data_IF_963469714982
#
_entry.id   IF_963469714982
#
_cell.length_a   1.000
_cell.length_b   1.000
_cell.length_c   1.000
_cell.angle_alpha   90.00
_cell.angle_beta   90.00
_cell.angle_gamma   90.00
#
_symmetry.space_group_name_H-M   'P 1'
#
loop_
_entity.id
_entity.type
_entity.pdbx_description
1 polymer ?
#
# COMPACT_ATOMS: atom_id res chain seq x y z
N UNK A 1 -9.20 18.64 -30.59
CA UNK A 1 -9.71 19.38 -29.56
C UNK A 1 -8.87 20.89 -30.56
N UNK A 2 -10.08 21.94 -31.05
CA UNK A 2 -9.97 22.39 -31.86
C UNK A 2 -11.42 23.79 -31.37
N UNK A 3 -10.53 24.48 -30.35
CA UNK A 3 -11.01 25.28 -29.98
C UNK A 3 -11.62 26.49 -31.47
N UNK A 4 -12.87 26.59 -31.84
CA UNK A 4 -13.07 27.55 -32.71
C UNK A 4 -12.65 28.71 -32.35
N UNK A 5 -11.62 29.46 -32.97
CA UNK A 5 -11.10 30.74 -32.42
C UNK A 5 -11.83 31.70 -32.46
N UNK A 6 -12.06 32.34 -30.99
CA UNK A 6 -13.07 33.54 -30.51
C UNK A 6 -12.53 34.75 -31.94
N UNK A 7 -13.76 35.05 -32.30
CA UNK A 7 -13.52 36.34 -33.70
C UNK A 7 -13.44 37.74 -33.43
N UNK A 8 -12.66 37.82 -32.08
CA UNK A 8 -12.42 38.66 -31.25
C UNK A 8 -10.49 39.00 -31.53
N UNK A 9 -10.78 39.98 -32.02
CA UNK A 9 -8.95 40.55 -32.07
C UNK A 9 -8.86 41.24 -30.85
N UNK A 10 -7.33 41.10 -30.48
CA UNK A 10 -6.86 41.94 -29.43
C UNK A 10 -6.84 43.52 -30.07
N UNK A 11 -7.37 44.24 -29.29
CA UNK A 11 -7.04 46.15 -29.62
C UNK A 11 -6.23 46.10 -29.01
N UNK A 12 -5.00 46.66 -30.25
CA UNK A 12 -3.32 47.25 -29.89
C UNK A 12 -3.11 48.66 -29.92
N UNK A 13 -4.03 49.46 -30.82
CA UNK A 13 -4.19 50.78 -31.60
C UNK A 13 -4.92 51.67 -30.16
N UNK A 14 -4.96 51.29 -29.30
CA UNK A 14 -5.41 52.29 -28.08
C UNK A 14 -4.62 53.23 -27.24
N UNK A 15 -5.10 54.45 -27.53
CA UNK A 15 -3.63 55.60 -27.24
C UNK A 15 -4.06 55.72 -25.91
N UNK A 16 -2.57 55.26 -25.19
CA UNK A 16 -2.73 55.87 -23.74
C UNK A 16 -3.27 56.76 -22.59
N UNK A 17 -3.63 57.03 -21.97
CA UNK A 17 -4.76 58.40 -21.69
C UNK A 17 -5.65 57.94 -20.30
N UNK A 18 -6.37 58.86 -20.00
CA UNK A 18 -7.44 58.73 -18.53
C UNK A 18 -8.76 58.62 -19.87
N UNK A 19 -9.58 57.59 -19.28
CA UNK A 19 -10.70 56.43 -20.26
C UNK A 19 -11.40 56.61 -18.95
N UNK A 20 -12.71 56.92 -19.35
CA UNK A 20 -14.19 56.83 -18.45
C UNK A 20 -14.53 54.94 -19.48
N UNK A 21 -14.45 54.76 -18.54
CA UNK A 21 -14.99 52.61 -19.03
C UNK A 21 -16.41 52.76 -19.11
N UNK A 22 -17.49 52.32 -19.64
CA UNK A 22 -18.91 52.52 -19.83
C UNK A 22 -19.60 51.93 -19.95
N UNK A 23 -20.28 50.82 -19.55
CA UNK A 23 -21.43 49.65 -20.00
C UNK A 23 -22.14 50.26 -20.83
N UNK A 24 -21.64 49.44 -22.07
CA UNK A 24 -22.81 49.73 -23.29
C UNK A 24 -24.47 49.97 -23.22
N UNK A 25 -25.15 48.98 -22.40
CA UNK A 25 -26.64 48.69 -22.35
C UNK A 25 -26.55 49.83 -21.06
N UNK A 26 -26.72 50.46 -20.20
CA UNK A 26 -26.43 51.34 -19.04
C UNK A 26 -26.22 52.35 -19.17
N UNK A 27 -25.14 52.42 -19.68
CA UNK A 27 -24.67 54.11 -20.19
C UNK A 27 -23.93 54.45 -18.61
N UNK A 28 -23.86 53.79 -17.80
CA UNK A 28 -23.02 53.94 -16.37
C UNK A 28 -21.61 53.40 -15.90
N UNK A 29 -21.17 54.20 -15.87
CA UNK A 29 -19.45 54.13 -15.73
C UNK A 29 -18.55 53.23 -14.73
N UNK A 30 -17.63 52.61 -14.62
CA UNK A 30 -17.20 51.80 -13.77
C UNK A 30 -16.12 52.60 -12.85
N UNK A 31 -16.92 52.52 -11.84
CA UNK A 31 -16.06 53.34 -10.46
C UNK A 31 -15.48 52.71 -8.96
N UNK A 32 -14.99 52.99 -8.63
CA UNK A 32 -14.49 52.49 -7.22
C UNK A 32 -15.28 53.14 -6.45
N UNK A 33 -16.20 52.20 -5.27
CA UNK A 33 -17.13 52.54 -5.03
C UNK A 33 -16.35 53.71 -3.47
N UNK A 34 -16.97 54.73 -3.26
CA UNK A 34 -16.88 55.57 -2.03
C UNK A 34 -16.52 55.08 -0.72
N UNK A 35 -17.35 54.36 -0.38
CA UNK A 35 -17.49 53.43 0.97
C UNK A 35 -16.31 52.60 1.47
N UNK A 36 -15.86 51.57 0.15
CA UNK A 36 -15.32 50.46 0.16
C UNK A 36 -14.72 50.61 -1.00
N UNK A 37 -12.89 51.32 -0.88
CA UNK A 37 -12.35 51.13 -1.99
C UNK A 37 -11.12 50.36 -2.67
N UNK A 38 -12.09 48.75 -1.98
CA UNK A 38 -11.72 47.44 -3.01
C UNK A 38 -12.39 47.17 -3.56
N UNK A 39 -13.67 47.60 -3.85
CA UNK A 39 -15.11 47.37 -4.07
C UNK A 39 -15.29 48.03 -5.82
N UNK A 40 -15.59 47.20 -6.35
CA UNK A 40 -15.50 48.01 -8.00
C UNK A 40 -16.90 48.06 -8.34
N UNK A 41 -17.79 48.94 -8.85
CA UNK A 41 -18.82 49.45 -9.00
C UNK A 41 -19.06 49.69 -10.39
N UNK A 42 -20.78 50.11 -11.14
CA UNK A 42 -21.34 50.90 -11.89
C UNK A 42 -22.37 51.86 -11.27
N UNK A 43 -21.78 53.04 -11.95
CA UNK A 43 -22.57 54.26 -11.30
C UNK A 43 -22.76 55.01 -12.47
N UNK A 44 -23.99 56.02 -12.42
CA UNK A 44 -24.33 57.21 -13.08
C UNK A 44 -22.61 57.79 -13.33
N UNK A 45 -22.62 58.19 -14.74
CA UNK A 45 -21.87 59.40 -14.89
C UNK A 45 -21.40 60.09 -14.50
N UNK A 46 -20.91 61.16 -13.51
CA UNK A 46 -20.74 62.06 -12.48
C UNK A 46 -19.23 62.60 -12.76
N UNK A 47 -18.16 61.91 -13.72
CA UNK A 47 -16.90 63.03 -14.05
C UNK A 47 -15.92 62.66 -12.70
N UNK A 48 -16.55 62.16 -11.71
CA UNK A 48 -15.20 62.24 -10.54
C UNK A 48 -14.05 61.44 -10.92
N UNK A 49 -12.91 61.67 -10.02
CA UNK A 49 -11.81 60.82 -10.21
C UNK A 49 -11.75 59.20 -10.03
N UNK A 50 -12.71 58.99 -9.12
CA UNK A 50 -13.10 57.79 -8.99
C UNK A 50 -13.25 56.95 -10.27
N UNK A 51 -14.06 57.74 -11.03
CA UNK A 51 -14.31 56.62 -12.25
C UNK A 51 -13.75 57.16 -13.72
N UNK A 52 -12.36 57.51 -13.37
CA UNK A 52 -11.45 57.86 -14.11
C UNK A 52 -10.30 57.13 -14.42
N UNK A 53 -9.93 56.14 -15.37
CA UNK A 53 -8.88 54.99 -15.37
C UNK A 53 -7.46 55.80 -16.54
N UNK A 54 -6.43 55.55 -15.72
CA UNK A 54 -5.10 55.83 -16.53
C UNK A 54 -4.88 54.55 -16.91
N UNK A 55 -5.06 54.48 -18.19
CA UNK A 55 -4.45 53.08 -19.43
C UNK A 55 -3.04 53.06 -19.35
N UNK A 56 -2.02 52.10 -19.11
CA UNK A 56 -0.76 52.27 -19.64
C UNK A 56 -0.80 50.99 -20.00
N UNK A 57 0.41 50.84 -20.79
CA UNK A 57 0.75 49.90 -21.32
C UNK A 57 1.18 49.08 -20.67
N UNK A 58 0.87 47.62 -20.41
CA UNK A 58 1.73 46.12 -19.93
C UNK A 58 1.86 44.96 -20.90
N UNK A 59 3.60 44.86 -20.92
CA UNK A 59 3.64 43.91 -21.94
C UNK A 59 2.70 43.71 -23.43
N UNK A 60 2.37 42.65 -23.70
CA UNK A 60 0.91 42.52 -24.67
C UNK A 60 -0.77 43.07 -24.49
N UNK A 61 -0.90 43.73 -23.15
CA UNK A 61 -1.72 44.13 -22.93
C UNK A 61 -1.64 45.52 -21.86
N UNK A 62 -2.85 45.83 -21.07
CA UNK A 62 -2.78 47.14 -20.76
C UNK A 62 -3.25 47.16 -19.32
N UNK A 63 -2.63 48.11 -18.25
CA UNK A 63 -3.48 47.74 -16.78
C UNK A 63 -4.17 49.44 -16.77
N UNK A 64 -5.39 49.12 -15.85
CA UNK A 64 -6.12 50.49 -15.95
C UNK A 64 -6.05 50.87 -14.23
N UNK A 65 -5.59 52.10 -14.05
CA UNK A 65 -5.05 52.84 -13.09
C UNK A 65 -5.87 53.70 -12.90
N UNK A 66 -6.99 53.83 -11.52
CA UNK A 66 -7.79 54.63 -10.88
C UNK A 66 -7.06 55.97 -10.76
N UNK A 67 -7.54 56.99 -10.92
CA UNK A 67 -6.96 58.48 -10.27
C UNK A 67 -7.39 58.72 -9.50
N UNK A 68 -8.14 58.71 -8.67
CA UNK A 68 -8.54 59.03 -7.46
C UNK A 68 -7.23 58.17 -6.20
N UNK A 69 -7.82 56.89 -6.46
CA UNK A 69 -7.04 56.35 -5.17
C UNK A 69 -5.67 55.55 -5.79
N UNK A 70 -5.67 55.25 -7.34
CA UNK A 70 -4.22 54.66 -7.23
C UNK A 70 -4.08 53.10 -7.52
N UNK A 71 -5.34 52.86 -7.17
CA UNK A 71 -5.74 50.83 -7.25
C UNK A 71 -5.99 50.58 -8.65
N UNK A 72 -5.33 49.58 -9.00
CA UNK A 72 -5.63 48.95 -10.29
C UNK A 72 -6.89 47.79 -10.66
N UNK A 73 -7.56 47.89 -11.70
CA UNK A 73 -9.01 47.41 -11.79
C UNK A 73 -7.92 45.48 -11.75
N UNK A 74 -8.19 44.96 -10.98
CA UNK A 74 -7.88 43.36 -10.62
C UNK A 74 -9.46 42.67 -10.59
N UNK A 75 -9.03 41.26 -10.18
CA UNK A 75 -9.78 40.25 -9.57
C UNK A 75 -9.32 39.74 -8.49
N UNK A 76 -10.41 39.44 -7.57
CA UNK A 76 -10.72 38.94 -6.62
C UNK A 76 -10.48 37.49 -6.52
N UNK A 77 -9.52 36.98 -6.08
CA UNK A 77 -8.73 35.21 -6.47
C UNK A 77 -9.32 34.43 -5.18
N UNK A 78 -9.98 35.58 -4.30
CA UNK A 78 -10.73 34.79 -2.88
C UNK A 78 -11.81 34.46 -2.46
N UNK A 79 -13.04 33.85 -3.78
CA UNK A 79 -14.11 33.75 -3.85
C UNK A 79 -14.31 32.79 -5.61
N UNK A 80 -14.73 31.92 -5.00
CA UNK A 80 -15.78 30.81 -6.02
C UNK A 80 -15.79 31.56 -7.33
N UNK A 81 -15.69 30.45 -8.43
CA UNK A 81 -15.81 31.06 -9.95
C UNK A 81 -17.43 31.95 -10.31
N UNK A 82 -17.15 32.92 -10.61
CA UNK A 82 -16.78 33.60 -11.26
C UNK A 82 -15.79 34.82 -10.37
N UNK A 83 -14.28 35.04 -10.76
CA UNK A 83 -13.95 35.66 -10.17
C UNK A 83 -14.58 37.62 -10.14
N UNK A 84 -15.11 37.98 -9.18
CA UNK A 84 -15.52 39.55 -9.45
C UNK A 84 -14.28 40.46 -9.74
N UNK A 85 -14.92 41.22 -10.30
CA UNK A 85 -13.40 42.40 -10.53
C UNK A 85 -13.40 43.20 -9.30
N UNK A 86 -12.12 43.94 -8.85
CA UNK A 86 -12.28 44.44 -7.61
C UNK A 86 -10.96 45.31 -7.67
N UNK A 87 -10.69 46.56 -7.01
CA UNK A 87 -9.67 47.54 -7.13
C UNK A 87 -8.87 47.12 -5.72
N UNK A 88 -7.52 46.39 -6.92
CA UNK A 88 -6.52 46.17 -6.23
C UNK A 88 -5.28 46.91 -5.86
N UNK A 89 -4.18 47.20 -4.93
CA UNK A 89 -3.14 47.58 -5.08
C UNK A 89 -2.08 46.94 -5.92
N UNK A 90 -2.33 46.57 -6.58
CA UNK A 90 -1.12 45.36 -7.20
C UNK A 90 -1.89 45.94 -9.18
N UNK A 91 -0.41 45.72 -9.84
CA UNK A 91 -1.25 45.82 -11.35
C UNK A 91 -1.87 44.85 -11.65
N UNK A 92 -2.41 44.39 -12.63
CA UNK A 92 -3.12 43.76 -13.04
C UNK A 92 -2.96 43.78 -14.71
N UNK A 93 -3.07 42.99 -15.27
CA UNK A 93 -2.95 43.13 -17.34
C UNK A 93 -3.77 42.37 -17.75
N UNK A 94 -4.54 43.41 -18.41
CA UNK A 94 -5.67 43.15 -19.22
C UNK A 94 -5.33 43.02 -20.58
N UNK A 95 -6.16 41.93 -21.21
CA UNK A 95 -6.49 42.03 -23.47
C UNK A 95 -7.45 43.04 -23.03
N UNK A 96 -7.72 44.28 -23.96
CA UNK A 96 -8.95 44.76 -24.69
C UNK A 96 -9.22 43.98 -26.09
N UNK A 97 -10.22 43.71 -26.25
CA UNK A 97 -11.03 43.13 -27.34
C UNK A 97 -11.48 44.51 -28.30
N UNK A 98 -11.24 44.36 -29.22
CA UNK A 98 -12.53 45.27 -30.29
C UNK A 98 -14.09 44.37 -30.15
N UNK A 99 -14.63 45.14 -29.99
CA UNK A 99 -16.66 44.88 -30.16
C UNK A 99 -16.30 44.82 -31.97
N UNK A 100 -17.34 43.33 -32.30
CA UNK A 100 -17.73 42.93 -33.04
C UNK A 100 -19.10 44.09 -33.97
N UNK A 101 -18.92 45.26 -34.19
CA UNK A 101 -20.68 45.23 -34.80
C UNK A 101 -21.49 44.24 -35.51
N UNK A 102 -21.02 43.58 -35.83
CA UNK A 102 -21.93 41.95 -35.94
C UNK A 102 -22.45 41.64 -34.44
N UNK A 103 -22.24 41.60 -33.31
CA UNK A 103 -22.37 40.85 -32.56
C UNK A 103 -23.63 42.11 -32.10
N UNK A 104 -23.51 43.08 -31.80
CA UNK A 104 -24.98 44.11 -32.02
C UNK A 104 -25.76 44.04 -32.20
N UNK A 105 -27.05 43.69 -31.79
CA UNK A 105 -28.26 43.32 -32.42
C UNK A 105 -28.51 44.86 -31.91
N UNK A 106 -29.15 45.88 -33.04
CA UNK A 106 -29.46 47.18 -32.83
C UNK A 106 -30.36 46.86 -31.37
N UNK A 107 -30.10 47.69 -30.46
CA UNK A 107 -31.19 48.07 -29.40
C UNK A 107 -31.22 47.35 -27.91
N UNK A 108 -30.64 48.32 -27.47
CA UNK A 108 -31.44 47.92 -25.68
C UNK A 108 -33.05 47.87 -25.86
N UNK A 109 -33.42 46.44 -25.87
CA UNK A 109 -35.30 46.11 -25.55
C UNK A 109 -35.90 47.74 -24.89
N UNK A 110 -36.10 48.25 -25.52
CA UNK A 110 -37.29 49.17 -24.87
C UNK A 110 -38.36 48.13 -24.56
N UNK A 111 -39.09 48.98 -23.59
CA UNK A 111 -40.04 47.97 -22.87
C UNK A 111 -41.46 47.78 -23.59
N UNK A 112 -41.29 47.45 -25.09
CA UNK A 112 -41.75 46.97 -26.06
C UNK A 112 -42.15 45.58 -26.13
N UNK A 113 -42.92 44.29 -25.30
CA UNK A 113 -42.74 42.83 -25.41
C UNK A 113 -42.87 42.98 -26.90
N UNK A 114 -42.21 43.21 -27.80
CA UNK A 114 -41.89 41.66 -28.66
C UNK A 114 -41.41 40.49 -28.63
N UNK A 115 -42.20 40.07 -29.23
CA UNK A 115 -41.65 38.40 -28.82
C UNK A 115 -40.15 38.33 -29.69
N UNK A 116 -39.67 37.50 -28.51
CA UNK A 116 -38.08 37.30 -29.49
C UNK A 116 -38.14 36.79 -30.79
N UNK A 117 -37.02 37.17 -32.22
CA UNK A 117 -37.45 35.98 -33.16
C UNK A 117 -37.30 34.62 -33.30
N UNK A 118 -38.30 33.69 -34.42
CA UNK A 118 -38.29 32.73 -34.00
C UNK A 118 -37.20 31.68 -34.47
N UNK A 119 -36.26 32.72 -35.02
CA UNK A 119 -34.72 32.01 -35.44
C UNK A 119 -33.85 31.73 -33.98
N UNK A 120 -33.86 32.85 -33.58
CA UNK A 120 -32.81 33.46 -31.25
C UNK A 120 -33.77 31.53 -30.95
N UNK A 121 -34.79 31.62 -31.00
CA UNK A 121 -35.97 31.02 -30.58
C UNK A 121 -34.97 29.16 -30.82
N UNK A 122 -35.09 28.91 -31.85
CA UNK A 122 -34.90 27.77 -32.55
C UNK A 122 -33.12 27.38 -31.98
N UNK A 123 -32.43 28.40 -32.07
CA UNK A 123 -30.76 28.86 -31.87
C UNK A 123 -30.35 28.30 -30.07
N UNK A 124 -31.66 28.71 -29.41
CA UNK A 124 -31.59 28.60 -28.06
C UNK A 124 -32.31 27.26 -27.76
N UNK A 125 -32.79 26.81 -28.10
CA UNK A 125 -32.99 25.38 -28.03
C UNK A 125 -32.50 24.42 -28.51
N UNK A 126 -31.88 24.68 -29.45
CA UNK A 126 -30.53 23.68 -29.59
C UNK A 126 -29.76 23.92 -28.98
N UNK A 127 -28.72 24.91 -28.31
CA UNK A 127 -28.19 24.74 -27.98
C UNK A 127 -28.30 24.48 -26.09
N UNK A 128 -29.42 24.79 -25.98
CA UNK A 128 -30.37 23.72 -24.73
C UNK A 128 -30.21 22.28 -24.56
N UNK A 129 -30.38 21.86 -26.45
CA UNK A 129 -30.53 20.19 -26.18
C UNK A 129 -28.83 19.97 -26.34
N UNK A 130 -28.27 20.54 -26.40
CA UNK A 130 -26.91 20.06 -26.74
C UNK A 130 -25.91 20.03 -25.12
N UNK A 131 -26.09 21.15 -24.38
CA UNK A 131 -26.16 21.31 -23.59
C UNK A 131 -26.62 20.43 -21.91
N UNK A 132 -28.06 20.09 -22.11
CA UNK A 132 -28.51 18.64 -21.73
C UNK A 132 -27.41 17.09 -21.94
N UNK A 133 -27.64 17.45 -23.48
CA UNK A 133 -26.70 15.92 -23.78
C UNK A 133 -25.15 15.90 -23.39
N UNK A 134 -24.60 16.89 -23.33
CA UNK A 134 -23.02 17.02 -22.33
C UNK A 134 -23.38 16.80 -20.81
N UNK A 135 -24.17 17.78 -20.23
CA UNK A 135 -24.56 17.16 -18.78
C UNK A 135 -24.68 16.05 -18.73
N UNK A 136 -25.27 15.02 -19.20
CA UNK A 136 -25.97 13.48 -19.33
C UNK A 136 -24.43 12.98 -19.54
N UNK A 137 -23.99 13.14 -20.52
CA UNK A 137 -22.42 12.29 -20.82
C UNK A 137 -21.55 12.77 -19.59
N UNK A 138 -21.41 13.72 -18.98
CA UNK A 138 -20.32 14.23 -17.99
C UNK A 138 -21.03 13.15 -16.77
N UNK A 139 -22.13 13.55 -16.44
CA UNK A 139 -22.96 12.19 -15.06
C UNK A 139 -22.69 11.24 -15.36
N UNK A 140 -22.40 9.83 -16.74
CA UNK A 140 -21.86 9.31 -17.39
C UNK A 140 -20.96 8.83 -16.74
N UNK A 141 -19.92 9.74 -16.69
CA UNK A 141 -18.31 9.89 -16.63
C UNK A 141 -18.07 9.49 -15.72
N UNK A 142 -18.68 10.39 -14.53
CA UNK A 142 -18.33 10.49 -12.93
C UNK A 142 -18.99 9.35 -12.30
N UNK A 143 -19.93 8.79 -12.87
CA UNK A 143 -20.09 7.52 -12.30
C UNK A 143 -19.29 6.22 -12.42
N UNK A 144 -18.70 6.76 -14.11
CA UNK A 144 -17.13 5.24 -14.38
C UNK A 144 -16.22 5.52 -13.66
N UNK A 145 -15.81 7.03 -13.07
CA UNK A 145 -15.07 7.19 -12.23
C UNK A 145 -15.03 6.96 -10.83
N UNK A 146 -16.03 7.35 -10.37
CA UNK A 146 -16.63 6.92 -9.24
C UNK A 146 -16.16 5.41 -9.00
N UNK A 147 -16.55 4.29 -9.83
CA UNK A 147 -16.49 2.96 -9.76
C UNK A 147 -14.97 2.80 -9.49
N UNK A 148 -14.19 3.63 -10.38
CA UNK A 148 -12.94 3.55 -10.46
C UNK A 148 -11.85 3.89 -9.12
N UNK A 149 -12.60 4.73 -8.37
CA UNK A 149 -12.11 4.92 -7.54
C UNK A 149 -12.58 4.20 -6.19
N UNK A 150 -14.06 3.18 -6.16
CA UNK A 150 -14.39 2.27 -5.52
C UNK A 150 -12.82 1.29 -5.17
N UNK A 151 -13.08 1.13 -6.60
CA UNK A 151 -12.43 -0.46 -7.21
C UNK A 151 -10.91 0.08 -6.71
N UNK A 152 -10.29 0.90 -6.95
CA UNK A 152 -9.07 1.86 -6.25
C UNK A 152 -8.59 1.30 -4.97
N UNK A 153 -9.64 1.67 -4.43
CA UNK A 153 -9.95 2.03 -2.68
C UNK A 153 -9.75 0.30 -2.16
N UNK A 154 -10.82 -0.26 -2.81
CA UNK A 154 -10.54 -2.29 -2.53
C UNK A 154 -9.07 -2.27 -2.66
N UNK A 155 -8.42 -2.43 -4.10
CA UNK A 155 -6.96 -2.77 -4.16
C UNK A 155 -6.36 -2.30 -3.35
N UNK A 156 -6.04 -1.01 -2.63
CA UNK A 156 -5.11 -0.59 -1.22
C UNK A 156 -6.01 -1.08 0.11
N UNK A 157 -6.70 -1.57 0.06
CA UNK A 157 -7.25 -2.09 1.51
C UNK A 157 -6.47 -3.73 1.08
N UNK A 158 -6.54 -4.20 -0.26
CA UNK A 158 -5.83 -5.61 -0.17
C UNK A 158 -4.79 -5.88 -0.13
N UNK A 159 -3.51 -4.60 -0.71
CA UNK A 159 -2.50 -4.61 -0.90
C UNK A 159 -1.84 -3.90 0.90
N UNK A 160 -2.71 -3.35 2.03
CA UNK A 160 -2.13 -3.25 3.01
C UNK A 160 -2.19 -4.66 3.75
N UNK A 161 -3.34 -5.35 3.49
CA UNK A 161 -3.38 -6.44 3.84
C UNK A 161 -2.26 -7.82 3.87
N UNK A 162 -2.09 -7.93 2.28
CA UNK A 162 -1.35 -8.58 2.15
C UNK A 162 0.57 -8.47 2.75
N UNK A 163 0.40 -6.92 3.17
CA UNK A 163 1.66 -6.34 3.88
C UNK A 163 1.65 -7.10 4.92
N UNK A 164 1.39 -6.71 5.36
CA UNK A 164 0.34 -7.34 6.91
C UNK A 164 1.45 -8.68 7.20
N UNK A 165 0.33 -9.37 6.00
CA UNK A 165 0.75 -11.16 5.95
C UNK A 165 1.86 -11.38 5.56
N UNK A 166 2.81 -10.79 5.02
CA UNK A 166 3.99 -10.97 4.72
C UNK A 166 5.22 -10.55 5.65
N UNK A 167 4.75 -9.54 6.42
CA UNK A 167 5.44 -9.12 7.99
C UNK A 167 5.48 -10.21 8.75
N UNK A 168 4.40 -10.88 9.14
CA UNK A 168 3.99 -11.70 9.67
C UNK A 168 4.29 -13.19 9.53
N UNK A 169 4.48 -13.72 8.34
CA UNK A 169 5.44 -14.70 7.48
C UNK A 169 6.94 -14.44 7.95
N UNK A 170 7.36 -13.03 7.29
CA UNK A 170 8.58 -12.63 8.25
C UNK A 170 9.38 -12.77 9.33
N UNK A 171 8.34 -12.29 10.70
CA UNK A 171 8.77 -12.61 11.64
C UNK A 171 8.39 -14.11 12.08
N UNK A 172 7.68 -15.05 11.66
CA UNK A 172 7.47 -16.25 11.52
C UNK A 172 8.97 -16.91 11.08
N UNK A 173 9.66 -16.84 10.35
CA UNK A 173 10.84 -17.27 9.62
C UNK A 173 11.54 -16.89 10.39
N UNK A 174 11.86 -15.45 10.90
CA UNK A 174 12.80 -15.14 12.04
C UNK A 174 13.15 -16.06 13.09
N UNK A 175 11.66 -16.23 13.96
CA UNK A 175 11.70 -17.45 14.57
C UNK A 175 12.32 -18.56 14.82
N UNK A 176 11.99 -19.13 13.49
CA UNK A 176 12.20 -20.79 13.41
C UNK A 176 13.98 -20.69 12.95
N UNK A 177 14.26 -19.46 12.09
CA UNK A 177 16.02 -19.40 12.39
C UNK A 177 16.60 -19.11 13.19
N UNK A 178 16.05 -19.02 14.16
CA UNK A 178 16.88 -18.72 15.72
C UNK A 178 16.45 -19.75 16.42
N UNK A 179 15.64 -20.60 16.29
CA UNK A 179 15.29 -21.56 17.03
C UNK A 179 16.08 -22.99 16.66
N UNK A 180 16.13 -23.03 14.85
CA UNK A 180 17.26 -23.69 14.38
C UNK A 180 18.75 -23.53 15.15
N UNK A 181 18.84 -22.32 15.21
CA UNK A 181 20.41 -22.46 15.66
C UNK A 181 20.65 -22.06 17.08
N UNK A 182 19.60 -22.54 17.90
CA UNK A 182 19.59 -22.70 19.22
C UNK A 182 19.72 -24.51 19.15
N UNK A 183 19.07 -25.01 18.02
CA UNK A 183 19.10 -26.55 18.41
C UNK A 183 20.25 -27.29 17.62
N UNK A 184 21.23 -26.48 16.35
CA UNK A 184 22.36 -26.60 16.07
C UNK A 184 23.53 -26.43 17.16
N UNK A 185 23.28 -25.41 18.13
CA UNK A 185 24.03 -25.45 19.38
C UNK A 185 24.04 -26.63 20.18
N UNK A 186 22.60 -26.95 20.32
CA UNK A 186 22.37 -28.24 21.38
C UNK A 186 23.07 -29.26 20.70
N UNK A 187 22.77 -29.70 19.44
CA UNK A 187 23.64 -30.84 18.75
C UNK A 187 25.19 -31.11 18.48
N UNK A 188 25.34 -29.57 18.55
CA UNK A 188 27.47 -29.48 18.43
C UNK A 188 27.31 -29.71 20.06
N UNK A 189 26.75 -29.77 20.59
CA UNK A 189 27.16 -29.89 22.56
C UNK A 189 27.09 -31.41 22.60
N UNK A 190 26.42 -31.76 22.11
CA UNK A 190 26.02 -33.34 22.24
C UNK A 190 26.73 -34.12 21.27
N UNK A 191 27.38 -33.77 20.30
CA UNK A 191 28.45 -34.31 19.35
C UNK A 191 29.57 -34.76 20.17
N UNK A 192 30.37 -32.85 20.77
CA UNK A 192 31.17 -33.05 21.32
C UNK A 192 31.36 -33.92 23.10
N UNK A 193 30.26 -34.37 23.48
CA UNK A 193 29.46 -35.01 24.83
C UNK A 193 30.32 -36.46 24.52
N UNK A 194 29.61 -37.15 22.83
CA UNK A 194 29.49 -38.01 22.58
C UNK A 194 31.10 -38.68 21.98
N UNK A 195 31.94 -37.97 21.77
CA UNK A 195 33.14 -38.05 21.15
C UNK A 195 34.05 -38.06 22.16
N UNK A 196 33.81 -37.31 23.65
CA UNK A 196 34.09 -37.49 24.94
C UNK A 196 34.22 -38.59 25.50
N UNK A 197 32.75 -39.59 25.33
CA UNK A 197 32.78 -40.55 25.38
C UNK A 197 33.14 -41.66 24.63
N UNK A 198 33.14 -41.69 23.37
CA UNK A 198 33.98 -42.86 23.20
C UNK A 198 35.29 -42.94 23.32
N UNK A 199 36.16 -41.66 23.34
CA UNK A 199 37.28 -41.83 23.78
C UNK A 199 37.93 -42.68 25.16
N UNK A 200 36.58 -42.16 26.20
CA UNK A 200 36.40 -42.74 27.65
C UNK A 200 36.23 -44.44 27.61
N UNK A 201 35.79 -44.74 26.69
CA UNK A 201 35.45 -46.14 26.09
C UNK A 201 36.67 -46.77 25.50
N UNK A 202 37.30 -46.13 24.39
CA UNK A 202 38.46 -46.75 24.02
C UNK A 202 39.45 -46.74 24.99
N UNK A 203 39.69 -45.76 25.92
CA UNK A 203 40.71 -46.14 27.04
C UNK A 203 40.15 -47.11 27.62
N UNK A 204 39.12 -47.53 28.32
CA UNK A 204 38.66 -48.41 29.16
C UNK A 204 38.77 -49.95 28.49
N UNK A 205 38.61 -50.15 27.04
CA UNK A 205 39.17 -50.87 26.17
C UNK A 205 40.68 -51.26 26.05
N UNK A 206 41.35 -50.10 26.17
CA UNK A 206 42.86 -50.65 26.25
C UNK A 206 43.17 -51.34 27.50
N UNK A 207 42.94 -50.57 28.55
CA UNK A 207 42.79 -51.12 29.72
C UNK A 207 42.64 -52.68 30.49
N UNK A 208 41.42 -53.12 29.43
CA UNK A 208 40.91 -54.38 29.87
C UNK A 208 42.14 -55.20 28.85
N UNK A 209 42.48 -54.58 27.85
CA UNK A 209 43.41 -55.66 26.74
C UNK A 209 44.63 -55.77 27.51
N UNK A 210 45.23 -54.88 28.44
CA UNK A 210 46.24 -54.50 29.04
C UNK A 210 46.33 -55.82 30.05
N UNK A 211 45.28 -55.72 30.65
CA UNK A 211 44.91 -56.65 32.09
C UNK A 211 45.04 -58.26 31.39
N UNK A 212 44.45 -58.36 30.18
CA UNK A 212 44.57 -59.72 29.87
C UNK A 212 45.54 -60.32 29.27
N UNK A 213 46.73 -59.12 28.94
CA UNK A 213 47.88 -59.90 28.74
C UNK A 213 48.53 -59.90 29.56
N UNK A 214 48.46 -59.64 31.03
CA UNK A 214 49.23 -60.02 32.34
C UNK A 214 48.95 -61.08 32.63
N UNK A 215 49.73 -62.26 32.60
CA UNK A 215 49.91 -63.44 33.44
C UNK A 215 49.44 -63.26 34.43
N UNK A 216 48.59 -64.24 35.27
CA UNK A 216 48.70 -64.68 36.31
C UNK A 216 49.56 -64.86 37.36
N UNK A 217 50.19 -64.20 38.46
CA UNK A 217 51.15 -64.40 39.03
C UNK A 217 50.81 -65.84 39.67
N UNK A 218 52.46 -66.93 39.56
CA UNK A 218 52.19 -68.24 40.44
C UNK A 218 52.07 -68.20 41.67
N UNK A 219 52.22 -67.14 42.77
CA UNK A 219 51.90 -67.30 43.83
C UNK A 219 50.24 -66.88 43.90
N UNK A 220 49.10 -66.87 43.10
CA UNK A 220 48.10 -66.40 43.17
C UNK A 220 47.67 -67.75 42.87
N UNK A 221 48.23 -68.35 41.81
CA UNK A 221 47.34 -69.79 41.05
C UNK A 221 47.47 -70.59 42.35
N UNK A 222 48.94 -70.55 43.15
CA UNK A 222 49.26 -71.84 43.94
C UNK A 222 48.26 -71.54 45.40
N UNK A 223 47.73 -70.30 45.13
CA UNK A 223 46.47 -70.12 46.04
C UNK A 223 45.39 -70.55 46.12
N UNK A 224 45.23 -70.51 44.26
CA UNK A 224 43.48 -70.89 44.15
C UNK A 224 43.66 -72.38 44.09
N UNK A 225 44.71 -73.06 43.89
CA UNK A 225 44.75 -74.51 43.41
C UNK A 225 44.68 -75.04 45.21
N UNK A 226 45.57 -74.38 46.05
CA UNK A 226 45.29 -74.87 47.40
C UNK A 226 43.71 -74.54 48.22
N UNK A 227 43.17 -73.84 48.14
CA UNK A 227 41.80 -72.98 48.22
C UNK A 227 41.21 -74.53 47.75
N UNK A 228 41.29 -74.60 46.28
CA UNK A 228 40.39 -75.96 45.97
C UNK A 228 40.75 -76.83 45.96
N UNK A 229 41.83 -77.41 46.66
CA UNK A 229 42.18 -78.95 47.28
C UNK A 229 41.02 -79.27 48.66
N UNK A 230 41.29 -77.53 49.26
CA UNK A 230 40.71 -77.65 50.79
C UNK A 230 38.92 -77.85 50.52
N UNK A 231 38.35 -77.04 49.27
CA UNK A 231 37.07 -76.83 49.05
C UNK A 231 36.38 -78.35 48.28
N UNK A 232 37.79 -79.07 47.87
CA UNK A 232 37.13 -80.75 47.31
C UNK A 232 37.38 -81.29 48.79
N UNK A 233 38.53 -80.99 49.26
CA UNK A 233 38.30 -82.20 50.50
C UNK A 233 36.97 -82.30 51.32
N UNK A 234 36.93 -80.94 51.67
CA UNK A 234 35.39 -80.91 52.15
C UNK A 234 34.04 -81.31 51.97
N UNK A 235 33.81 -81.44 50.37
CA UNK A 235 32.88 -81.64 49.86
C UNK A 235 32.91 -83.33 49.49
N UNK A 236 33.83 -83.98 49.75
CA UNK A 236 34.01 -85.36 50.34
C UNK A 236 33.33 -86.09 51.58
N UNK A 237 33.31 -85.01 52.41
CA UNK A 237 32.85 -85.52 53.54
C UNK A 237 31.53 -84.59 54.19
N UNK A 238 30.33 -84.64 53.06
CA UNK A 238 29.38 -83.82 53.38
C UNK A 238 27.48 -84.97 52.51
N UNK A 239 26.66 -85.13 53.28
CA UNK A 239 25.71 -85.53 52.42
C UNK A 239 25.02 -84.32 52.27
N UNK A 240 24.38 -84.82 50.92
CA UNK A 240 23.45 -83.55 50.62
C UNK A 240 22.44 -82.72 51.37
N UNK A 241 22.06 -81.95 51.87
CA UNK A 241 21.31 -81.19 52.14
C UNK A 241 20.82 -80.09 51.30
N UNK A 242 20.03 -80.58 50.48
CA UNK A 242 19.24 -79.53 49.89
C UNK A 242 18.73 -78.62 50.77
N UNK A 243 18.94 -77.40 49.86
CA UNK A 243 18.45 -76.24 51.20
C UNK A 243 16.80 -75.45 50.48
N UNK A 244 15.93 -75.36 50.21
CA UNK A 244 14.80 -74.96 49.53
C UNK A 244 15.37 -73.79 48.43
N UNK A 245 15.00 -73.77 47.33
CA UNK A 245 15.10 -72.55 46.65
C UNK A 245 14.77 -70.80 47.34
N UNK A 246 15.68 -70.32 47.99
CA UNK A 246 15.91 -68.56 47.95
C UNK A 246 15.43 -67.78 46.61
N UNK A 247 14.27 -67.49 46.83
CA UNK A 247 13.80 -66.98 45.58
C UNK A 247 14.59 -65.40 45.77
N UNK A 248 15.38 -65.11 45.39
CA UNK A 248 16.15 -63.79 45.20
C UNK A 248 15.17 -63.01 43.98
N UNK A 249 13.84 -62.47 45.21
CA UNK A 249 13.36 -61.37 44.08
C UNK A 249 14.24 -59.94 43.96
N UNK A 250 14.87 -59.50 42.74
CA UNK A 250 15.65 -58.33 42.47
C UNK A 250 14.09 -57.11 43.12
N UNK A 251 14.33 -57.16 44.17
CA UNK A 251 13.74 -55.48 44.39
C UNK A 251 14.85 -54.07 44.73
N UNK A 252 15.36 -53.95 43.65
CA UNK A 252 16.00 -52.52 43.00
C UNK A 252 15.28 -51.70 41.64
N UNK A 253 13.90 -51.51 41.43
CA UNK A 253 14.00 -50.31 40.51
C UNK A 253 14.30 -49.22 40.97
N UNK A 254 14.93 -49.03 40.01
CA UNK A 254 15.34 -47.99 39.76
C UNK A 254 13.83 -46.48 39.50
N UNK A 255 14.01 -46.18 40.43
CA UNK A 255 13.12 -44.53 40.85
C UNK A 255 13.26 -43.66 39.64
N UNK A 256 12.95 -43.85 38.60
CA UNK A 256 12.83 -42.48 37.29
C UNK A 256 10.72 -42.08 37.92
N UNK A 257 11.42 -41.24 39.06
CA UNK A 257 10.09 -39.73 38.97
C UNK A 257 10.33 -39.22 37.90
N UNK A 258 9.64 -39.33 36.70
CA UNK A 258 9.02 -38.88 35.43
C UNK A 258 7.86 -38.13 36.52
N UNK A 259 8.48 -37.20 37.43
CA UNK A 259 7.16 -36.17 37.33
C UNK A 259 7.67 -34.67 36.48
N UNK A 260 7.30 -34.12 35.95
CA UNK A 260 7.37 -33.16 34.96
C UNK A 260 8.32 -33.26 33.61
N UNK A 261 7.15 -34.25 32.76
CA UNK A 261 6.98 -34.16 31.43
C UNK A 261 5.96 -34.47 31.19
N UNK A 262 5.02 -33.60 31.11
CA UNK A 262 3.97 -33.86 30.24
C UNK A 262 4.31 -33.64 28.84
N UNK A 263 4.06 -34.75 28.27
CA UNK A 263 3.87 -35.14 26.86
C UNK A 263 2.72 -34.65 26.03
N UNK A 264 2.15 -33.73 26.89
CA UNK A 264 1.21 -33.14 25.63
C UNK A 264 1.49 -32.97 24.43
N UNK A 265 1.08 -34.56 23.52
CA UNK A 265 0.38 -34.76 22.06
C UNK A 265 -0.69 -33.05 22.07
N UNK A 266 -0.30 -32.57 20.72
CA UNK A 266 -0.51 -31.07 20.57
C UNK A 266 -1.03 -32.26 19.01
N UNK A 267 -1.23 -33.37 19.03
CA UNK A 267 -1.98 -33.95 17.47
C UNK A 267 -3.24 -34.36 18.03
N UNK A 268 -4.30 -33.72 18.21
CA UNK A 268 -5.96 -33.92 18.56
C UNK A 268 -5.99 -34.78 17.10
N UNK A 269 -6.71 -35.98 17.31
CA UNK A 269 -7.04 -36.83 16.37
C UNK A 269 -8.58 -36.48 15.89
N UNK A 270 -8.63 -35.16 15.80
CA UNK A 270 -9.92 -34.01 15.09
C UNK A 270 -9.21 -34.26 13.47
N UNK A 271 -9.64 -35.17 12.88
CA UNK A 271 -9.56 -34.88 11.87
C UNK A 271 -10.79 -34.06 11.28
N UNK A 272 -10.87 -33.36 11.00
CA UNK A 272 -12.01 -32.37 10.64
C UNK A 272 -12.86 -33.28 8.83
N UNK A 273 -13.51 -34.17 9.31
CA UNK A 273 -14.36 -34.75 7.64
C UNK A 273 -14.63 -33.13 7.40
N UNK A 274 -14.04 -32.86 6.24
CA UNK A 274 -14.07 -31.76 5.55
C UNK A 274 -15.35 -32.16 4.83
N UNK A 275 -16.29 -31.47 4.78
CA UNK A 275 -17.86 -31.19 3.83
C UNK A 275 -17.05 -31.73 2.49
N UNK A 276 -17.73 -32.86 2.17
CA UNK A 276 -17.36 -33.12 0.96
C UNK A 276 -17.31 -31.96 -0.32
N UNK A 277 -17.85 -30.77 -0.25
CA UNK A 277 -17.65 -29.84 -0.81
C UNK A 277 -16.58 -28.83 -1.36
N UNK A 278 -16.32 -28.75 0.08
CA UNK A 278 -14.49 -28.21 0.26
C UNK A 278 -13.38 -29.02 -0.37
N UNK A 279 -12.96 -30.68 -0.39
CA UNK A 279 -12.59 -31.51 -1.10
C UNK A 279 -12.85 -31.52 -2.47
N UNK A 280 -13.99 -31.51 -2.77
CA UNK A 280 -14.25 -30.81 -4.16
C UNK A 280 -13.59 -29.89 -5.04
N UNK A 281 -13.79 -29.20 -4.15
CA UNK A 281 -13.20 -27.87 -4.72
C UNK A 281 -11.58 -27.75 -4.52
N UNK A 282 -10.84 -28.31 -3.40
CA UNK A 282 -9.47 -28.70 -3.49
C UNK A 282 -9.14 -29.22 -4.59
N UNK A 283 -10.16 -30.49 -5.33
CA UNK A 283 -9.49 -31.78 -6.29
C UNK A 283 -10.20 -30.50 -7.54
N UNK A 284 -11.17 -29.33 -7.81
CA UNK A 284 -10.99 -28.99 -8.70
C UNK A 284 -9.89 -27.82 -9.25
N UNK A 285 -9.22 -26.95 -7.91
CA UNK A 285 -8.09 -26.47 -8.27
C UNK A 285 -6.87 -26.88 -8.71
N UNK A 286 -6.62 -28.21 -8.41
CA UNK A 286 -5.65 -29.18 -8.48
C UNK A 286 -5.60 -29.43 -9.90
N UNK A 287 -6.51 -29.86 -10.79
CA UNK A 287 -7.04 -29.80 -12.03
C UNK A 287 -6.33 -28.89 -13.02
N UNK A 288 -7.26 -27.69 -11.73
CA UNK A 288 -6.76 -26.13 -12.95
C UNK A 288 -5.54 -25.93 -13.21
N UNK A 289 -4.83 -26.39 -12.19
CA UNK A 289 -3.35 -26.58 -11.89
C UNK A 289 -2.57 -26.89 -13.16
N UNK A 290 -2.70 -28.09 -13.13
CA UNK A 290 -2.24 -28.99 -13.87
C UNK A 290 -2.44 -28.74 -15.43
N UNK A 291 -3.98 -28.22 -15.62
CA UNK A 291 -4.17 -27.92 -16.58
C UNK A 291 -2.98 -26.54 -17.25
N UNK A 292 -2.79 -25.74 -16.80
CA UNK A 292 -1.92 -24.43 -16.54
C UNK A 292 -0.81 -24.89 -16.80
N UNK A 293 -0.33 -25.49 -16.15
CA UNK A 293 1.64 -26.07 -16.10
C UNK A 293 1.28 -26.81 -17.41
N UNK A 294 0.68 -27.54 -17.61
CA UNK A 294 0.35 -28.37 -19.37
C UNK A 294 0.51 -27.55 -20.29
N UNK A 295 -0.18 -26.21 -20.35
CA UNK A 295 0.05 -25.02 -21.19
C UNK A 295 1.15 -24.19 -21.67
N UNK A 296 1.77 -24.17 -20.64
CA UNK A 296 2.78 -23.10 -20.37
C UNK A 296 4.62 -23.59 -20.59
N UNK A 297 4.44 -24.72 -20.72
CA UNK A 297 5.33 -26.11 -21.24
C UNK A 297 5.93 -25.69 -22.39
N UNK A 298 5.34 -25.21 -23.61
CA UNK A 298 5.68 -25.36 -25.21
C UNK A 298 5.75 -23.51 -25.72
N UNK A 299 6.74 -22.56 -25.06
CA UNK A 299 7.14 -21.21 -25.84
C UNK A 299 8.70 -21.55 -25.94
N UNK A 300 9.20 -21.76 -26.61
CA UNK A 300 10.95 -21.75 -26.79
C UNK A 300 10.89 -20.36 -27.09
N UNK A 301 11.81 -19.93 -26.49
CA UNK A 301 12.89 -18.31 -26.65
C UNK A 301 12.91 -17.94 -28.34
N UNK A 302 12.58 -17.64 -28.58
CA UNK A 302 13.44 -16.59 -30.08
C UNK A 302 13.72 -14.66 -29.21
N UNK A 303 14.77 -15.03 -28.69
CA UNK A 303 15.34 -13.64 -28.82
C UNK A 303 15.45 -13.02 -29.77
N UNK A 304 14.80 -11.49 -30.21
CA UNK A 304 15.73 -10.82 -31.34
C UNK A 304 15.90 -9.17 -30.64
N UNK A 305 16.84 -9.52 -30.32
CA UNK A 305 17.40 -7.71 -29.90
C UNK A 305 18.12 -7.11 -31.00
N UNK A 306 17.44 -6.02 -31.68
CA UNK A 306 17.67 -4.95 -33.02
C UNK A 306 17.74 -3.62 -31.86
N UNK A 307 19.22 -3.45 -32.29
CA UNK A 307 19.66 -2.28 -32.07
C UNK A 307 19.45 -0.96 -33.37
#
# INVERSE_FOLDING_TARGET
MGQKPSHHAPDQDIILGTYFIIHDCSGKAIQIDSQNYHKITVWDRHAGDNQQWYLQQSGKGYMFKNKQHGYYLGLSLVDDSPFPVCASPYPASWVVMKQDPAAIGEGCPDETGEEMPKQYQIERAQLQRDLAEKVTELARKDRKLGRRTEDLARKDADIVRLKADLDAKDRGIRSRDQELLTKNHELARKEQELAMKDRELLAKIQEITELKTLRPKPSIIRRILQEAELRSNRSKSRTPSIAPPVSVTYGSEFDFRSEDIDLRSQYSEDEPELPDGEVANLYARAEKLETILSQDGDDDGDSHYEY
#
